data_IF_143042469757
#
_entry.id   IF_143042469757
#
_cell.length_a   1.000
_cell.length_b   1.000
_cell.length_c   1.000
_cell.angle_alpha   90.00
_cell.angle_beta   90.00
_cell.angle_gamma   90.00
#
_symmetry.space_group_name_H-M   'P 1'
#
loop_
_entity.id
_entity.type
_entity.pdbx_description
1 polymer ?
#
# COMPACT_ATOMS: atom_id res chain seq x y z
N UNK A 1 11.21 24.04 11.21
CA UNK A 1 9.67 23.59 11.07
C UNK A 1 9.86 21.84 10.88
N UNK A 2 9.48 21.16 11.50
CA UNK A 2 8.99 20.06 11.20
C UNK A 2 8.19 19.25 9.78
N UNK A 3 8.33 18.95 9.15
CA UNK A 3 8.30 18.08 8.08
C UNK A 3 7.15 16.86 8.87
N UNK A 4 5.64 17.47 9.13
CA UNK A 4 4.71 16.08 9.21
C UNK A 4 4.32 15.44 8.01
N UNK A 5 4.78 13.89 8.23
CA UNK A 5 4.67 12.57 7.04
C UNK A 5 3.63 12.18 7.46
N UNK A 6 2.75 13.14 7.51
CA UNK A 6 1.38 12.83 7.79
C UNK A 6 0.89 11.95 6.07
N UNK A 7 0.50 10.53 6.50
CA UNK A 7 -0.16 9.62 5.92
C UNK A 7 -1.34 9.93 4.75
N UNK A 8 -1.13 10.07 3.37
CA UNK A 8 -2.52 10.56 3.04
C UNK A 8 -3.45 9.58 3.03
N UNK A 9 -3.05 7.90 3.12
CA UNK A 9 -3.77 6.98 2.61
C UNK A 9 -3.93 5.80 4.11
N UNK A 10 -5.26 5.81 4.18
CA UNK A 10 -5.13 5.14 5.58
C UNK A 10 -5.15 3.50 5.15
N UNK A 11 -4.70 2.58 6.62
CA UNK A 11 -5.16 1.38 6.72
C UNK A 11 -6.52 0.77 6.10
N UNK A 12 -6.69 -0.12 5.41
CA UNK A 12 -7.49 -0.93 4.50
C UNK A 12 -8.17 0.04 3.78
N UNK A 13 -7.72 1.14 2.87
CA UNK A 13 -8.21 1.93 1.47
C UNK A 13 -7.75 0.80 0.12
N UNK A 14 -8.07 0.70 -0.74
CA UNK A 14 -7.75 0.32 -1.71
C UNK A 14 -6.78 1.33 -2.55
N UNK A 15 -5.58 1.20 -2.76
CA UNK A 15 -4.76 1.50 -4.01
C UNK A 15 -4.40 1.25 -5.20
N UNK A 16 -3.99 1.97 -6.21
CA UNK A 16 -3.26 1.62 -7.33
C UNK A 16 -2.07 2.53 -7.41
N UNK A 17 -0.73 1.55 -8.09
CA UNK A 17 0.23 1.95 -8.61
C UNK A 17 -0.16 2.74 -9.98
N UNK A 18 0.12 3.94 -9.57
CA UNK A 18 0.86 5.08 -10.80
C UNK A 18 1.19 4.40 -12.23
N UNK A 19 2.19 3.47 -12.50
CA UNK A 19 2.86 3.15 -13.45
C UNK A 19 2.97 1.45 -13.40
N UNK A 20 3.13 0.62 -12.82
CA UNK A 20 2.54 -0.83 -12.84
C UNK A 20 1.57 -1.20 -12.65
N UNK A 21 0.82 -2.21 -13.63
CA UNK A 21 -0.80 -2.49 -13.18
C UNK A 21 -0.76 -3.74 -12.25
N UNK A 22 -0.79 -2.89 -10.97
CA UNK A 22 -1.32 -3.65 -10.18
C UNK A 22 -2.14 -3.01 -8.88
N UNK A 23 -2.71 -3.16 -8.01
CA UNK A 23 -3.51 -2.68 -6.84
C UNK A 23 -3.65 -3.27 -5.68
N UNK A 24 -3.89 -2.69 -4.36
CA UNK A 24 -4.17 -3.60 -3.02
C UNK A 24 -4.54 -3.10 -2.21
N UNK A 25 -4.65 -3.05 -0.80
CA UNK A 25 -5.52 -3.06 0.44
C UNK A 25 -4.30 -2.80 0.99
N UNK A 26 -4.22 -1.42 1.80
CA UNK A 26 -2.91 -1.14 2.81
C UNK A 26 -3.24 -2.03 3.93
N UNK A 27 -2.60 -2.71 4.39
CA UNK A 27 -2.40 -3.10 5.73
C UNK A 27 -1.43 -2.57 6.89
N UNK A 28 -0.62 -1.90 6.79
CA UNK A 28 0.46 -1.08 7.42
C UNK A 28 0.85 0.06 6.62
N UNK A 29 1.38 1.22 7.44
CA UNK A 29 1.89 2.20 6.89
C UNK A 29 3.41 2.58 8.12
N UNK A 30 4.00 2.75 7.11
CA UNK A 30 5.26 3.35 7.75
C UNK A 30 5.27 4.87 7.24
N UNK A 31 5.83 5.48 8.44
CA UNK A 31 5.85 7.03 8.01
C UNK A 31 6.84 7.68 7.36
N UNK A 32 7.95 6.78 7.07
CA UNK A 32 9.37 6.50 6.51
C UNK A 32 9.54 5.70 5.93
N UNK A 33 10.35 5.82 5.46
CA UNK A 33 10.76 4.13 4.70
C UNK A 33 11.37 3.57 6.00
N UNK A 34 11.37 2.63 6.16
CA UNK A 34 11.77 1.44 6.81
C UNK A 34 11.87 -0.11 6.24
N UNK A 35 12.71 -0.42 5.06
CA UNK A 35 12.84 -1.40 4.68
C UNK A 35 14.70 -1.56 4.92
N UNK A 36 15.17 -2.82 4.29
CA UNK A 36 16.63 -2.67 4.25
C UNK A 36 16.97 -2.13 2.94
N UNK A 37 18.45 -1.08 3.39
CA UNK A 37 19.52 -0.45 2.22
C UNK A 37 19.46 -1.48 1.24
N UNK A 38 19.87 -2.79 1.44
CA UNK A 38 19.85 -3.76 0.43
C UNK A 38 18.21 -3.73 -0.55
N UNK A 39 17.28 -3.75 -0.13
CA UNK A 39 16.30 -3.79 -0.60
C UNK A 39 15.94 -2.42 -1.87
N UNK A 40 16.36 -1.24 -0.79
CA UNK A 40 16.42 0.34 -1.57
C UNK A 40 17.21 0.51 -2.64
N UNK A 41 18.40 0.29 -2.60
CA UNK A 41 19.05 -0.15 -3.10
C UNK A 41 18.76 -1.35 -4.87
N UNK A 42 18.35 -1.88 -4.68
CA UNK A 42 17.61 -3.05 -5.76
C UNK A 42 16.76 -2.17 -6.52
N UNK A 43 16.32 -1.09 -6.02
CA UNK A 43 15.24 -0.27 -7.35
C UNK A 43 16.42 0.70 -8.14
N UNK A 44 16.12 0.23 -9.33
CA UNK A 44 16.77 1.29 -10.20
C UNK A 44 16.40 2.72 -9.86
N UNK A 45 18.06 2.87 -10.15
CA UNK A 45 18.16 4.33 -9.57
C UNK A 45 17.25 5.35 -9.93
N UNK A 46 16.57 5.44 -11.26
CA UNK A 46 15.70 6.20 -12.20
C UNK A 46 14.67 6.24 -11.66
N UNK A 47 14.34 5.43 -10.70
CA UNK A 47 12.76 5.27 -10.12
C UNK A 47 12.96 5.03 -8.54
N UNK A 48 13.70 5.51 -8.00
CA UNK A 48 14.50 5.00 -6.93
C UNK A 48 13.14 6.24 -5.71
N UNK A 49 12.39 5.96 -4.61
CA UNK A 49 11.47 6.55 -4.38
C UNK A 49 12.61 7.63 -3.42
N UNK A 50 12.17 9.27 -3.13
CA UNK A 50 12.88 9.61 -1.43
C UNK A 50 12.43 8.64 -0.04
N UNK A 51 13.07 8.55 0.80
CA UNK A 51 13.14 8.00 1.98
C UNK A 51 12.57 8.65 2.71
N UNK A 52 12.00 9.66 2.51
CA UNK A 52 11.29 11.13 3.65
C UNK A 52 10.31 10.94 3.05
N UNK A 53 9.29 9.72 2.90
CA UNK A 53 7.71 9.68 3.17
C UNK A 53 7.12 8.73 3.09
N UNK A 54 5.82 8.99 3.15
CA UNK A 54 5.38 7.14 3.85
C UNK A 54 5.55 5.99 2.66
N UNK A 55 5.09 5.07 3.17
CA UNK A 55 5.62 3.53 2.39
C UNK A 55 4.53 2.63 2.92
N UNK A 56 3.50 2.27 1.97
CA UNK A 56 2.87 1.25 2.55
C UNK A 56 2.74 -0.12 2.00
N UNK A 57 2.26 -0.42 3.13
CA UNK A 57 2.32 -2.18 2.57
C UNK A 57 0.80 -2.63 2.49
N UNK A 58 0.78 -3.45 1.21
CA UNK A 58 -0.11 -3.74 0.56
C UNK A 58 -0.56 -5.12 0.29
N UNK A 59 -1.65 -5.65 0.24
CA UNK A 59 -1.76 -6.97 0.14
C UNK A 59 -2.13 -6.62 -1.44
N UNK A 60 -1.73 -7.07 -2.25
CA UNK A 60 -1.82 -6.43 -4.04
C UNK A 60 -1.78 -8.20 -4.85
N UNK A 61 -2.57 -7.60 -5.66
CA UNK A 61 -3.27 -8.34 -7.40
C UNK A 61 -2.69 -7.98 -7.90
N UNK A 62 -2.70 -8.41 -9.20
CA UNK A 62 -2.32 -7.81 -10.70
C UNK A 62 -2.39 -9.65 -11.47
N UNK A 63 -3.36 -9.42 -12.04
CA UNK A 63 -3.44 -10.59 -13.18
C UNK A 63 -3.80 -12.24 -12.57
N UNK A 64 -4.23 -11.95 -11.31
CA UNK A 64 -4.78 -13.38 -10.53
C UNK A 64 -3.42 -13.69 -9.84
N UNK A 65 -2.42 -13.01 -9.98
CA UNK A 65 -1.10 -12.77 -9.10
C UNK A 65 -1.12 -12.00 -8.04
N UNK A 66 -1.29 -12.65 -6.75
CA UNK A 66 -1.70 -11.93 -5.46
C UNK A 66 0.12 -12.16 -4.37
N UNK A 67 0.33 -10.98 -3.77
CA UNK A 67 1.65 -11.01 -3.31
C UNK A 67 1.55 -9.49 -2.23
N UNK A 68 2.84 -9.13 -1.48
CA UNK A 68 2.55 -8.77 -0.44
C UNK A 68 3.28 -7.68 -1.45
N UNK A 69 2.85 -5.92 -1.59
CA UNK A 69 3.99 -4.86 -1.85
C UNK A 69 4.13 -3.81 -1.13
N UNK A 70 5.19 -3.24 -0.79
CA UNK A 70 5.77 -1.80 -0.46
C UNK A 70 6.12 -0.67 -1.35
N UNK A 71 5.08 0.19 -1.03
CA UNK A 71 5.29 1.35 -2.08
C UNK A 71 5.22 2.79 -1.64
N UNK A 72 6.09 3.43 -1.82
CA UNK A 72 6.18 5.12 -1.34
C UNK A 72 4.72 5.33 -1.58
N UNK A 73 4.46 6.59 -0.96
CA UNK A 73 3.01 7.41 -1.14
C UNK A 73 3.28 8.13 -2.69
N UNK A 74 4.19 8.53 -3.00
CA UNK A 74 4.20 9.59 -4.42
C UNK A 74 3.65 8.30 -5.56
N UNK A 75 4.09 6.86 -5.45
CA UNK A 75 3.33 6.19 -7.02
C UNK A 75 2.30 5.77 -6.42
N UNK A 76 1.38 6.06 -5.43
CA UNK A 76 0.19 5.37 -5.59
C UNK A 76 -1.08 6.71 -5.26
N UNK A 77 -2.11 6.12 -6.20
CA UNK A 77 -3.35 6.14 -6.14
C UNK A 77 -4.64 6.16 -5.84
N UNK A 78 -5.47 6.51 -4.99
CA UNK A 78 -7.00 5.80 -4.77
C UNK A 78 -7.19 5.12 -5.54
N UNK A 79 -7.82 3.70 -5.73
CA UNK A 79 -8.38 2.81 -6.46
C UNK A 79 -9.84 3.30 -6.38
N UNK A 80 -10.66 3.85 -6.88
CA UNK A 80 -11.83 4.42 -7.06
C UNK A 80 -12.99 3.29 -7.91
N UNK A 81 -12.45 2.03 -8.17
CA UNK A 81 -13.55 0.91 -8.77
C UNK A 81 -14.34 0.54 -7.83
N UNK A 82 -13.93 0.49 -6.57
CA UNK A 82 -15.34 -0.53 -5.38
C UNK A 82 -14.80 -1.60 -5.63
N UNK A 83 -14.01 -2.43 -6.69
CA UNK A 83 -14.06 -3.52 -6.90
C UNK A 83 -13.51 -4.51 -6.00
N UNK A 84 -13.82 -5.39 -5.06
CA UNK A 84 -12.69 -6.29 -4.14
C UNK A 84 -11.71 -6.53 -4.71
N UNK A 85 -10.78 -6.35 -3.82
CA UNK A 85 -9.13 -7.30 -4.18
C UNK A 85 -9.03 -8.72 -3.62
N UNK A 86 -8.74 -9.24 -4.55
CA UNK A 86 -8.75 -11.13 -4.18
C UNK A 86 -7.59 -11.38 -3.59
N UNK A 87 -7.42 -11.06 -2.17
CA UNK A 87 -6.06 -11.84 -1.54
C UNK A 87 -6.04 -12.73 -0.32
N UNK A 88 -5.99 -13.44 -0.44
CA UNK A 88 -6.26 -14.77 0.58
C UNK A 88 -6.10 -14.25 2.14
N UNK A 89 -4.80 -12.79 2.25
CA UNK A 89 -5.08 -13.00 3.64
C UNK A 89 -6.01 -11.60 4.06
N UNK A 90 -6.43 -10.89 2.96
CA UNK A 90 -7.36 -10.20 3.33
C UNK A 90 -8.71 -10.75 4.13
N UNK A 91 -9.16 -11.81 4.56
CA UNK A 91 -10.32 -12.77 5.80
C UNK A 91 -9.33 -12.59 6.87
N UNK A 92 -8.26 -12.96 6.71
CA UNK A 92 -7.57 -13.24 8.14
C UNK A 92 -7.30 -11.46 8.67
N UNK A 93 -6.59 -10.45 8.26
CA UNK A 93 -6.36 -9.26 8.59
C UNK A 93 -7.33 -8.48 8.32
N UNK A 94 -8.71 -8.42 7.62
CA UNK A 94 -10.13 -7.65 7.74
C UNK A 94 -11.01 -8.16 8.30
N UNK A 95 -12.07 -7.42 9.03
CA UNK A 95 -13.42 -8.15 9.97
C UNK A 95 -14.71 -8.13 8.13
N UNK A 96 -13.87 -7.05 7.39
CA UNK A 96 -15.00 -6.71 6.04
C UNK A 96 -14.58 -4.87 5.23
N UNK A 97 -15.76 -5.55 4.10
CA UNK A 97 -15.43 -4.13 4.00
C UNK A 97 -16.65 -3.00 3.48
N UNK A 98 -16.49 -2.14 3.45
CA UNK A 98 -17.66 -1.05 3.88
C UNK A 98 -17.18 0.19 2.63
N UNK A 99 -18.35 0.11 1.66
CA UNK A 99 -18.13 0.97 0.40
C UNK A 99 -16.66 0.27 -0.12
N UNK A 100 -15.55 1.38 -0.55
CA UNK A 100 -14.71 1.22 -1.15
C UNK A 100 -13.39 0.76 -0.08
N UNK A 101 -13.40 0.47 1.24
CA UNK A 101 -12.30 0.41 2.28
C UNK A 101 -12.60 -0.21 3.05
N UNK A 102 -11.46 -1.26 3.25
CA UNK A 102 -11.81 -2.58 4.00
C UNK A 102 -11.40 -2.18 5.81
N UNK A 103 -12.15 -2.54 6.51
CA UNK A 103 -12.20 -2.29 8.33
C UNK A 103 -12.11 -3.61 8.51
N UNK A 104 -11.40 -3.29 10.44
CA UNK A 104 -10.62 -4.50 11.48
C UNK A 104 -12.10 -4.26 12.44
N UNK A 105 -12.64 -5.19 13.03
CA UNK A 105 -13.10 -5.40 14.20
C UNK A 105 -12.04 -5.20 15.42
N UNK A 106 -12.22 -4.32 16.27
CA UNK A 106 -11.49 -4.44 17.60
C UNK A 106 -12.10 -4.82 18.49
N UNK A 107 -11.32 -6.01 19.17
CA UNK A 107 -11.95 -6.63 20.65
C UNK A 107 -11.18 -5.93 21.44
#
# INVERSE_FOLDING_TARGET
>A
MATSNNAKFSIGEVVKHRHFDFRGVIYDVDFEFNNSEEWYQSIPKEVRPRKDQPFYHLLAESNEVTYEAYVSEQNLLLDKSKEPVKHPLIEEIFSGKKGSSYFKISN
#
